data_IF_359738292849
#
_entry.id   IF_359738292849
#
_cell.length_a   1.000
_cell.length_b   1.000
_cell.length_c   1.000
_cell.angle_alpha   90.00
_cell.angle_beta   90.00
_cell.angle_gamma   90.00
#
_symmetry.space_group_name_H-M   'P 1'
#
loop_
_entity.id
_entity.type
_entity.pdbx_description
1 polymer ?
#
# COMPACT_ATOMS: atom_id res chain seq x y z
N UNK A 1 23.29 35.44 -10.04
CA UNK A 1 23.57 35.59 -8.66
C UNK A 1 23.18 33.98 -7.92
N UNK A 2 23.90 33.60 -6.89
CA UNK A 2 23.92 32.34 -6.19
C UNK A 2 22.78 32.24 -5.33
N UNK A 3 21.63 31.65 -5.40
CA UNK A 3 20.16 31.72 -4.78
C UNK A 3 20.80 30.63 -4.12
N UNK A 4 20.41 31.44 -2.92
CA UNK A 4 20.21 30.26 -1.62
C UNK A 4 18.61 29.80 -1.13
N UNK A 5 18.25 28.53 -1.50
CA UNK A 5 17.14 28.00 -1.18
C UNK A 5 17.32 27.46 0.45
N UNK A 6 16.56 28.67 1.08
CA UNK A 6 16.20 27.95 2.62
C UNK A 6 14.82 26.56 2.43
N UNK A 7 15.61 25.10 2.91
CA UNK A 7 15.14 24.49 3.02
C UNK A 7 15.21 23.89 4.71
N UNK A 8 14.06 24.18 5.14
CA UNK A 8 13.96 23.83 6.88
C UNK A 8 13.39 22.57 6.76
N UNK A 9 14.61 21.46 7.48
CA UNK A 9 13.77 20.05 7.73
C UNK A 9 13.67 20.19 8.90
N UNK A 10 12.22 19.60 9.56
CA UNK A 10 11.59 19.32 10.40
C UNK A 10 11.71 17.90 11.43
N UNK A 11 12.80 17.41 12.25
CA UNK A 11 12.67 16.01 13.18
C UNK A 11 11.58 16.54 13.94
N UNK A 12 10.81 15.44 13.72
CA UNK A 12 9.58 14.59 14.80
C UNK A 12 10.48 14.18 16.08
N UNK A 13 9.55 14.88 17.38
CA UNK A 13 10.88 14.07 18.48
C UNK A 13 9.71 13.31 19.28
N UNK A 14 10.65 12.38 19.85
CA UNK A 14 10.01 11.38 20.66
C UNK A 14 10.93 11.70 22.26
N UNK A 15 10.48 12.44 23.30
CA UNK A 15 11.26 12.11 24.30
C UNK A 15 12.53 13.50 24.89
N UNK A 16 11.83 14.20 25.73
CA UNK A 16 12.90 15.08 26.95
C UNK A 16 13.97 15.40 26.38
N UNK A 17 14.25 15.89 25.34
CA UNK A 17 15.63 16.12 25.03
C UNK A 17 15.54 17.70 24.38
N UNK A 18 15.80 18.71 24.68
CA UNK A 18 15.78 19.80 24.08
C UNK A 18 16.80 20.14 23.02
N UNK A 19 16.62 18.98 21.63
CA UNK A 19 17.87 19.04 20.31
C UNK A 19 17.49 20.51 20.12
N UNK A 20 18.96 21.16 20.04
CA UNK A 20 19.18 22.50 19.73
C UNK A 20 18.72 22.35 17.78
N UNK A 21 17.93 23.43 17.15
CA UNK A 21 17.69 22.91 16.14
C UNK A 21 19.09 23.91 15.44
N UNK A 22 19.50 22.65 14.64
CA UNK A 22 20.42 22.65 13.64
C UNK A 22 19.97 23.07 12.12
N UNK A 23 19.97 24.25 11.75
CA UNK A 23 19.88 24.68 10.49
C UNK A 23 21.08 24.53 9.40
N UNK A 24 20.88 23.20 8.59
CA UNK A 24 22.01 23.07 7.61
C UNK A 24 21.91 24.42 6.47
N UNK A 25 22.48 25.47 6.39
CA UNK A 25 22.78 25.80 4.95
C UNK A 25 23.57 25.14 3.75
N UNK A 26 22.92 23.84 3.22
CA UNK A 26 24.02 23.65 2.04
C UNK A 26 23.35 24.34 1.09
N UNK A 27 24.85 25.04 0.52
CA UNK A 27 25.03 25.75 -1.14
C UNK A 27 24.61 24.46 -1.98
N UNK A 28 23.33 24.50 -2.68
CA UNK A 28 22.61 23.73 -3.60
C UNK A 28 23.60 24.43 -4.66
N UNK A 29 23.73 23.40 -5.84
CA UNK A 29 24.37 23.57 -7.06
C UNK A 29 23.23 24.55 -7.67
N UNK A 30 22.84 24.95 -9.37
CA UNK A 30 22.25 25.50 -9.90
C UNK A 30 21.00 25.13 -9.60
N UNK A 31 20.75 23.83 -9.48
CA UNK A 31 19.38 22.88 -9.42
C UNK A 31 19.44 22.34 -8.29
N UNK A 32 18.19 21.76 -7.61
CA UNK A 32 17.92 20.94 -6.60
C UNK A 32 16.57 19.87 -7.24
N UNK A 33 17.02 18.57 -7.02
CA UNK A 33 15.95 17.67 -7.53
C UNK A 33 15.66 17.12 -6.09
N UNK A 34 14.33 16.96 -5.77
CA UNK A 34 13.79 16.10 -4.89
C UNK A 34 13.42 14.64 -5.17
N UNK A 35 13.98 13.78 -4.37
CA UNK A 35 14.04 12.70 -4.86
C UNK A 35 13.23 11.92 -3.18
N UNK A 36 12.48 12.18 -2.34
CA UNK A 36 12.72 11.41 -0.83
C UNK A 36 11.34 10.74 -0.73
N UNK A 37 10.77 10.32 -1.85
CA UNK A 37 9.68 9.79 -1.69
C UNK A 37 8.55 9.92 -1.88
N UNK A 38 7.37 9.44 -0.99
CA UNK A 38 6.07 10.13 -1.04
C UNK A 38 5.66 10.24 0.49
N UNK A 39 4.57 10.64 1.00
CA UNK A 39 4.15 10.90 2.61
C UNK A 39 3.27 9.54 3.10
N UNK A 40 3.34 8.23 2.47
CA UNK A 40 2.89 7.25 3.46
C UNK A 40 3.17 6.80 4.89
N UNK A 41 4.49 7.43 5.59
CA UNK A 41 4.82 7.21 6.90
C UNK A 41 3.84 8.04 7.37
N UNK A 42 3.80 9.34 7.18
CA UNK A 42 2.93 10.66 7.84
C UNK A 42 1.14 10.36 8.07
N UNK A 43 1.47 10.13 8.88
CA UNK A 43 -0.15 9.41 9.10
C UNK A 43 -1.10 10.73 8.77
N UNK A 44 -0.78 11.97 9.50
CA UNK A 44 -1.38 13.03 9.47
C UNK A 44 -1.87 13.91 7.53
N UNK A 45 -0.80 13.62 6.89
CA UNK A 45 -0.74 13.61 5.34
C UNK A 45 -1.82 12.38 5.03
N UNK A 46 -1.79 11.27 5.60
CA UNK A 46 -2.57 9.68 4.81
C UNK A 46 -3.73 10.04 5.41
N UNK A 47 -4.40 10.83 6.67
CA UNK A 47 -5.48 10.89 6.79
C UNK A 47 -5.71 12.00 6.19
N UNK A 48 -5.74 12.75 5.91
CA UNK A 48 -6.00 14.07 5.36
C UNK A 48 -6.62 13.77 3.94
N UNK A 49 -5.29 12.72 2.84
CA UNK A 49 -5.90 12.52 1.80
C UNK A 49 -6.08 11.81 1.43
N UNK A 50 -6.10 10.03 2.21
CA UNK A 50 -6.35 9.02 1.97
C UNK A 50 -6.99 8.52 2.92
N UNK A 51 -8.21 9.50 3.63
CA UNK A 51 -9.01 9.01 4.78
C UNK A 51 -9.44 7.55 4.73
N UNK A 52 -9.62 6.66 3.65
CA UNK A 52 -10.07 5.57 3.82
C UNK A 52 -8.87 4.32 4.37
N UNK A 53 -7.78 5.07 4.26
CA UNK A 53 -6.60 3.97 4.96
C UNK A 53 -5.74 4.77 5.92
N UNK A 54 -6.70 5.66 6.59
CA UNK A 54 -6.04 6.92 7.75
C UNK A 54 -5.45 5.60 9.30
N UNK A 55 -5.98 4.34 9.17
CA UNK A 55 -5.86 3.47 10.04
C UNK A 55 -4.50 2.33 9.79
N UNK A 56 -4.54 2.44 8.28
CA UNK A 56 -3.84 1.48 7.49
C UNK A 56 -2.48 1.29 8.45
N UNK A 57 -1.95 0.09 8.32
CA UNK A 57 -0.36 -0.04 8.64
C UNK A 57 0.51 0.37 7.40
N UNK A 58 1.85 1.15 7.54
CA UNK A 58 2.34 1.89 6.39
C UNK A 58 3.09 0.56 6.43
N UNK A 59 2.81 -0.13 4.99
CA UNK A 59 4.18 -1.21 4.33
C UNK A 59 5.36 -0.48 3.89
N UNK A 60 5.99 0.78 4.18
CA UNK A 60 6.99 1.34 3.63
C UNK A 60 8.43 1.68 5.11
N UNK A 61 8.38 2.24 4.71
CA UNK A 61 10.07 2.97 5.08
C UNK A 61 9.51 4.30 5.95
N UNK A 62 9.14 4.48 7.14
CA UNK A 62 8.93 5.17 8.05
C UNK A 62 9.26 6.41 7.80
N UNK A 63 10.49 7.02 7.37
CA UNK A 63 11.08 7.92 6.95
C UNK A 63 10.38 9.12 6.02
N UNK A 64 9.52 8.10 5.59
CA UNK A 64 8.71 8.94 4.16
C UNK A 64 7.58 9.58 4.80
N UNK A 65 8.25 11.27 5.13
CA UNK A 65 6.95 11.91 5.87
C UNK A 65 7.02 12.77 5.04
N UNK A 66 6.57 12.75 3.96
CA UNK A 66 6.01 13.87 2.82
C UNK A 66 7.07 14.84 3.00
N UNK A 67 8.23 15.26 2.66
CA UNK A 67 9.32 16.51 3.02
C UNK A 67 8.93 17.06 1.67
N UNK A 68 8.96 17.08 0.57
CA UNK A 68 9.20 17.26 -0.81
C UNK A 68 7.75 17.75 -0.81
N UNK A 69 6.25 17.21 -0.48
CA UNK A 69 4.85 18.25 -0.60
C UNK A 69 4.81 19.63 0.27
N UNK A 70 5.86 19.18 1.70
CA UNK A 70 5.62 19.72 3.02
C UNK A 70 6.43 21.55 2.38
N UNK A 71 7.76 20.95 1.44
CA UNK A 71 8.68 22.06 1.05
C UNK A 71 7.73 22.81 -0.09
N UNK A 72 7.53 21.87 -0.87
CA UNK A 72 7.02 22.62 -1.95
C UNK A 72 5.62 23.16 -1.74
N UNK A 73 4.85 22.95 -1.06
CA UNK A 73 3.66 23.92 -0.60
C UNK A 73 3.84 25.53 -0.13
N UNK A 74 5.41 25.41 0.74
CA UNK A 74 5.79 26.28 1.00
C UNK A 74 6.50 27.20 0.24
N UNK A 75 6.76 26.58 -1.13
CA UNK A 75 7.41 27.64 -1.86
C UNK A 75 6.20 27.58 -3.26
N UNK A 76 5.15 27.54 -2.97
CA UNK A 76 3.60 27.49 -3.59
C UNK A 76 3.88 26.82 -5.11
N UNK A 77 4.31 25.21 -4.74
CA UNK A 77 4.20 24.72 -5.85
C UNK A 77 2.69 23.78 -5.64
N UNK A 78 2.50 23.37 -7.02
CA UNK A 78 1.34 22.66 -7.28
C UNK A 78 1.51 21.08 -6.97
N UNK A 79 0.85 20.62 -6.02
CA UNK A 79 0.67 19.05 -6.47
C UNK A 79 -0.47 18.33 -7.03
N UNK A 80 -0.68 17.48 -7.06
CA UNK A 80 -1.77 16.30 -7.64
C UNK A 80 -1.55 15.08 -7.25
N UNK A 81 -3.10 14.61 -7.41
CA UNK A 81 -3.54 13.32 -7.55
C UNK A 81 -2.96 12.92 -6.01
N UNK A 82 -3.24 13.46 -5.10
CA UNK A 82 -2.98 13.24 -3.20
C UNK A 82 -3.47 12.13 -2.73
N UNK A 83 -4.99 11.63 -3.20
CA UNK A 83 -5.57 10.45 -2.97
C UNK A 83 -5.12 8.96 -3.40
N UNK A 84 -3.90 9.41 -4.22
CA UNK A 84 -3.84 8.22 -5.38
C UNK A 84 -2.94 7.32 -4.59
N UNK A 85 -3.12 6.11 -4.31
CA UNK A 85 -2.36 5.18 -3.26
C UNK A 85 -2.37 3.81 -4.01
N UNK A 86 -1.09 3.62 -3.02
CA UNK A 86 -0.94 1.21 -3.68
C UNK A 86 -1.59 0.77 -2.10
N UNK A 87 -2.57 0.26 -2.27
CA UNK A 87 -3.53 -0.38 -0.89
C UNK A 87 -2.60 -2.22 -0.89
N UNK A 88 -2.71 -2.38 -0.06
CA UNK A 88 -2.34 -4.32 0.12
C UNK A 88 -3.67 -5.00 1.08
N UNK A 89 -4.28 -5.94 0.76
CA UNK A 89 -5.14 -6.16 1.46
C UNK A 89 -4.65 -7.58 2.20
N UNK A 90 -3.60 -7.57 2.32
CA UNK A 90 -2.59 -8.99 2.81
C UNK A 90 -1.36 -9.18 3.34
N UNK A 91 -1.53 -8.29 4.08
CA UNK A 91 -0.25 -8.23 5.53
C UNK A 91 -0.22 -9.26 6.61
N UNK A 92 0.08 -9.98 6.76
CA UNK A 92 -0.15 -10.43 8.37
C UNK A 92 -0.33 -9.82 9.23
N UNK A 93 -0.79 -9.74 10.18
CA UNK A 93 -1.35 -8.83 11.15
C UNK A 93 -0.01 -9.08 12.46
N UNK A 94 -0.08 -8.14 12.88
CA UNK A 94 1.45 -7.68 13.92
C UNK A 94 2.73 -8.07 13.17
N UNK A 95 2.94 -9.38 12.32
CA UNK A 95 4.07 -9.77 11.88
C UNK A 95 4.94 -9.25 10.50
N UNK A 96 3.60 -8.38 10.06
CA UNK A 96 4.37 -7.32 9.07
C UNK A 96 4.98 -7.95 7.99
N UNK A 97 4.45 -9.27 7.69
CA UNK A 97 4.74 -10.11 6.05
C UNK A 97 3.97 -9.79 5.14
N UNK A 98 4.23 -9.38 3.94
CA UNK A 98 3.30 -9.70 3.01
C UNK A 98 2.88 -11.11 2.45
N UNK A 99 1.83 -11.26 2.40
CA UNK A 99 1.14 -12.97 2.03
C UNK A 99 0.67 -12.31 0.54
N UNK A 100 1.49 -13.43 -0.44
CA UNK A 100 1.18 -13.58 -1.53
C UNK A 100 -0.43 -13.28 -1.94
N UNK A 101 -0.95 -12.52 -2.69
CA UNK A 101 -2.30 -12.48 -3.35
C UNK A 101 -2.52 -13.60 -3.84
N UNK A 102 -1.40 -14.13 -4.48
CA UNK A 102 -1.73 -16.30 -4.70
C UNK A 102 -2.81 -16.77 -3.83
N UNK A 103 -2.59 -16.79 -2.73
CA UNK A 103 -3.67 -16.80 -1.83
C UNK A 103 -5.54 -16.59 -1.97
N UNK A 104 -5.98 -15.44 -2.66
CA UNK A 104 -6.36 -15.61 -2.69
C UNK A 104 -7.21 -15.55 -4.77
N UNK A 105 -6.10 -15.43 -5.78
CA UNK A 105 -6.64 -15.51 -6.90
C UNK A 105 -6.20 -17.09 -7.16
N UNK A 106 -5.80 -18.12 -6.34
CA UNK A 106 -6.07 -19.88 -6.37
C UNK A 106 -7.33 -20.09 -5.81
N UNK A 107 -8.10 -18.91 -5.36
CA UNK A 107 -9.72 -19.49 -4.95
C UNK A 107 -9.97 -19.34 -3.39
N UNK A 108 -8.90 -19.36 -2.64
CA UNK A 108 -8.45 -18.93 -1.08
C UNK A 108 -9.45 -17.38 -1.33
N UNK A 109 -10.36 -17.65 -0.05
CA UNK A 109 -10.89 -16.34 0.76
C UNK A 109 -11.07 -15.70 2.02
N UNK A 110 -11.35 -14.59 2.23
CA UNK A 110 -11.33 -13.73 3.16
C UNK A 110 -12.50 -13.49 4.30
N UNK A 111 -12.28 -13.60 5.49
CA UNK A 111 -13.38 -13.86 6.15
C UNK A 111 -13.13 -12.88 7.50
N UNK A 112 -13.89 -11.50 7.88
CA UNK A 112 -13.72 -11.54 8.90
C UNK A 112 -13.80 -11.93 10.12
N UNK A 113 -13.46 -11.29 11.65
CA UNK A 113 -13.94 -11.79 12.63
C UNK A 113 -14.64 -12.42 13.40
N UNK A 114 -15.72 -12.00 12.54
CA UNK A 114 -17.55 -12.76 12.52
C UNK A 114 -17.65 -13.94 11.52
N UNK A 115 -16.51 -14.89 11.06
CA UNK A 115 -16.29 -15.79 10.60
C UNK A 115 -17.08 -15.78 8.79
N UNK A 116 -17.74 -14.31 8.51
CA UNK A 116 -18.53 -13.71 7.02
C UNK A 116 -17.57 -13.61 6.07
N UNK A 117 -17.65 -13.65 5.28
CA UNK A 117 -16.81 -12.86 3.81
C UNK A 117 -17.63 -11.26 4.00
N UNK A 118 -17.27 -10.72 3.32
CA UNK A 118 -17.73 -8.72 3.31
C UNK A 118 -17.12 -8.29 2.05
N UNK A 119 -16.48 -8.97 1.26
CA UNK A 119 -16.24 -8.44 -0.54
C UNK A 119 -15.88 -9.24 -1.30
N UNK A 120 -15.69 -9.17 -2.56
CA UNK A 120 -15.02 -9.58 -3.59
C UNK A 120 -13.50 -9.64 -3.78
N UNK A 121 -13.07 -10.33 -3.37
CA UNK A 121 -11.69 -10.48 -3.40
C UNK A 121 -11.04 -10.65 -4.41
N UNK A 122 -11.67 -10.89 -5.61
CA UNK A 122 -11.24 -11.24 -7.20
C UNK A 122 -10.93 -9.57 -7.48
N UNK A 123 -11.89 -8.37 -7.04
CA UNK A 123 -11.39 -7.13 -7.80
C UNK A 123 -10.08 -6.64 -7.49
N UNK A 124 -9.30 -7.03 -6.41
CA UNK A 124 -7.94 -7.10 -6.57
C UNK A 124 -6.81 -6.84 -5.01
N UNK A 125 -6.14 -7.05 -4.50
CA UNK A 125 -5.76 -6.86 -3.52
C UNK A 125 -5.42 -5.06 -3.01
N UNK A 126 -5.19 -4.11 -3.84
CA UNK A 126 -5.35 -2.81 -4.21
C UNK A 126 -6.47 -2.64 -3.15
N UNK A 127 -7.91 -2.54 -3.91
CA UNK A 127 -9.24 -2.26 -3.68
C UNK A 127 -9.67 -2.58 -1.95
N UNK A 128 -8.72 -4.17 -1.69
CA UNK A 128 -9.22 -5.15 -0.61
C UNK A 128 -8.69 -4.27 1.02
N UNK A 129 -7.71 -3.93 0.58
CA UNK A 129 -7.40 -3.10 2.03
C UNK A 129 -8.03 -2.22 2.80
N UNK A 130 -8.87 -1.41 2.24
CA UNK A 130 -9.94 -0.23 2.35
C UNK A 130 -11.01 -1.45 2.70
N UNK A 131 -11.54 -2.56 2.21
CA UNK A 131 -12.51 -3.21 3.05
C UNK A 131 -12.33 -3.72 4.06
N UNK A 132 -11.00 -4.40 4.70
CA UNK A 132 -10.42 -5.19 5.57
C UNK A 132 -10.55 -4.19 6.80
N UNK A 133 -10.14 -2.70 6.37
CA UNK A 133 -10.11 -2.03 7.34
C UNK A 133 -11.51 -0.95 7.85
N UNK A 134 -12.11 -1.38 6.99
CA UNK A 134 -13.72 -1.39 7.75
C UNK A 134 -14.14 -2.58 8.19
N UNK A 135 -13.97 -3.85 8.46
CA UNK A 135 -14.49 -4.97 8.87
C UNK A 135 -13.91 -4.52 10.76
N UNK A 136 -14.45 -5.41 11.92
CA UNK A 136 -14.17 -5.24 12.38
C UNK A 136 -12.65 -5.01 13.53
N UNK A 137 -12.14 -4.33 14.50
CA UNK A 137 -10.94 -4.39 14.67
C UNK A 137 -9.32 -4.54 13.24
N UNK A 138 -10.28 -4.25 12.29
CA UNK A 138 -9.53 -3.93 10.89
C UNK A 138 -8.49 -5.23 10.42
N UNK A 139 -9.25 -6.05 10.62
CA UNK A 139 -8.43 -7.31 10.46
C UNK A 139 -9.45 -8.15 9.50
N UNK A 140 -8.86 -9.26 8.81
CA UNK A 140 -9.59 -10.54 8.30
C UNK A 140 -8.49 -11.60 8.05
N UNK A 141 -8.95 -13.05 7.97
CA UNK A 141 -8.87 -14.14 7.67
C UNK A 141 -8.71 -14.63 6.23
N UNK A 142 -7.57 -14.65 5.55
CA UNK A 142 -7.62 -15.40 4.34
C UNK A 142 -7.15 -17.08 5.02
N UNK A 143 -8.26 -17.21 4.33
CA UNK A 143 -8.49 -19.27 4.45
C UNK A 143 -8.03 -19.96 2.48
N UNK A 144 -7.58 -21.06 2.87
CA UNK A 144 -6.63 -21.47 1.93
C UNK A 144 -6.53 -23.04 2.15
N UNK A 145 -6.08 -24.02 0.74
CA UNK A 145 -5.84 -25.29 1.47
C UNK A 145 -4.22 -25.48 1.07
N UNK A 146 -4.20 -27.03 1.22
CA UNK A 146 -2.75 -27.15 1.08
C UNK A 146 -2.39 -26.93 -0.49
N UNK A 147 -3.24 -27.26 -1.10
CA UNK A 147 -2.49 -27.35 -2.75
C UNK A 147 -2.21 -25.53 -3.26
N UNK A 148 -2.81 -24.45 -2.61
CA UNK A 148 -2.63 -23.36 -2.57
C UNK A 148 -0.83 -22.93 -1.49
N UNK A 149 -1.03 -23.01 -0.56
CA UNK A 149 0.39 -23.53 0.55
C UNK A 149 1.22 -23.31 -0.60
N UNK A 150 1.38 -24.92 -1.47
CA UNK A 150 2.40 -25.03 -2.12
C UNK A 150 2.85 -24.67 -3.15
N UNK A 151 1.64 -23.74 -3.66
CA UNK A 151 2.10 -22.86 -4.41
C UNK A 151 2.85 -21.15 -3.67
N UNK A 152 2.23 -20.79 -2.42
CA UNK A 152 2.87 -19.59 -2.43
C UNK A 152 3.82 -19.82 -1.73
N UNK A 153 4.31 -20.94 -1.30
CA UNK A 153 5.66 -21.47 -0.65
C UNK A 153 6.74 -21.14 -1.38
N UNK A 154 6.58 -21.28 -2.77
CA UNK A 154 7.39 -20.58 -3.66
C UNK A 154 7.99 -18.60 -3.40
N UNK A 155 7.53 -18.07 -2.69
CA UNK A 155 7.56 -17.13 -2.50
C UNK A 155 8.38 -17.21 -0.99
N UNK A 156 9.50 -16.18 -0.94
CA UNK A 156 10.06 -15.92 0.61
C UNK A 156 9.18 -15.67 1.74
N UNK A 157 8.72 -14.51 1.31
CA UNK A 157 7.98 -13.94 2.75
C UNK A 157 7.06 -15.17 3.43
N UNK A 158 5.64 -16.14 2.21
CA UNK A 158 5.54 -16.72 2.59
C UNK A 158 6.17 -17.73 3.40
N UNK A 159 7.43 -18.46 3.23
CA UNK A 159 8.15 -19.23 4.40
C UNK A 159 8.39 -19.20 5.57
N UNK A 160 8.62 -17.57 5.22
CA UNK A 160 9.07 -16.95 6.87
C UNK A 160 8.05 -16.38 7.50
N UNK A 161 6.47 -16.43 7.12
CA UNK A 161 5.16 -16.34 7.66
C UNK A 161 5.28 -17.81 8.37
N UNK A 162 5.18 -18.93 7.67
CA UNK A 162 5.19 -20.42 8.25
C UNK A 162 6.03 -20.85 9.15
N UNK A 163 7.58 -20.20 8.96
CA UNK A 163 8.41 -20.13 10.26
C UNK A 163 8.39 -19.47 11.22
N UNK A 164 7.52 -18.55 10.94
CA UNK A 164 6.70 -17.93 12.34
C UNK A 164 5.50 -18.08 13.19
N UNK A 165 5.38 -19.54 12.63
CA UNK A 165 3.60 -19.87 13.00
C UNK A 165 2.95 -19.06 12.85
N UNK A 166 2.75 -17.93 11.85
CA UNK A 166 1.65 -17.09 11.80
C UNK A 166 0.64 -17.52 11.15
N UNK A 167 0.75 -18.69 9.96
CA UNK A 167 -0.12 -19.42 9.27
C UNK A 167 -0.56 -20.62 10.03
N UNK A 168 -1.83 -20.80 10.21
CA UNK A 168 -2.41 -21.68 11.20
C UNK A 168 -2.41 -22.97 9.85
N UNK A 169 -2.67 -24.51 10.49
CA UNK A 169 -2.83 -25.67 9.75
C UNK A 169 -3.55 -26.60 10.28
N UNK A 170 -4.82 -27.04 9.82
CA UNK A 170 -5.97 -27.88 10.50
C UNK A 170 -6.35 -28.57 9.68
N UNK A 171 -7.11 -29.72 9.80
CA UNK A 171 -7.68 -30.95 9.27
C UNK A 171 -9.09 -30.38 9.33
N UNK A 172 -10.09 -29.57 9.86
CA UNK A 172 -11.58 -29.55 9.75
C UNK A 172 -11.90 -28.09 9.95
N UNK A 173 -13.10 -27.83 9.70
CA UNK A 173 -13.18 -26.26 9.49
C UNK A 173 -13.49 -25.33 11.20
N UNK A 174 -14.10 -26.53 12.14
CA UNK A 174 -14.43 -26.47 13.07
C UNK A 174 -13.09 -26.36 14.28
N UNK A 175 -11.90 -27.08 13.78
CA UNK A 175 -10.80 -26.63 14.47
C UNK A 175 -10.42 -25.50 13.98
N UNK A 176 -10.54 -25.06 12.94
CA UNK A 176 -10.10 -23.81 11.95
C UNK A 176 -10.87 -22.71 12.47
N UNK A 177 -12.07 -22.87 12.99
CA UNK A 177 -12.87 -21.68 13.66
C UNK A 177 -12.62 -20.85 15.10
N UNK A 178 -11.93 -21.94 15.72
CA UNK A 178 -11.28 -22.49 17.15
C UNK A 178 -10.35 -21.80 16.86
N UNK A 179 -8.83 -21.78 16.71
CA UNK A 179 -7.69 -21.14 16.20
C UNK A 179 -8.13 -20.17 15.85
N UNK A 180 -8.81 -19.88 14.85
CA UNK A 180 -9.25 -17.90 14.41
C UNK A 180 -9.52 -17.26 15.39
N UNK A 181 -10.32 -17.61 16.57
CA UNK A 181 -11.32 -17.22 17.56
C UNK A 181 -12.58 -16.85 17.14
N UNK A 182 -13.59 -17.20 16.18
CA UNK A 182 -14.62 -16.41 15.43
C UNK A 182 -15.77 -17.76 15.83
N UNK A 183 -16.61 -17.47 15.24
CA UNK A 183 -18.04 -18.45 15.25
C UNK A 183 -17.80 -19.39 14.31
N UNK A 184 -17.93 -20.58 14.59
CA UNK A 184 -17.92 -21.53 13.80
C UNK A 184 -19.19 -21.96 13.27
N UNK A 185 -20.16 -21.55 13.43
CA UNK A 185 -21.20 -21.74 13.25
C UNK A 185 -21.62 -20.68 11.75
N UNK A 186 -20.94 -19.40 11.76
CA UNK A 186 -20.41 -18.63 11.01
C UNK A 186 -19.97 -19.12 9.87
N UNK A 187 -18.87 -19.67 10.00
CA UNK A 187 -17.66 -19.92 9.22
C UNK A 187 -18.09 -20.92 8.59
N UNK A 188 -18.93 -22.03 8.80
CA UNK A 188 -19.33 -23.38 8.43
C UNK A 188 -20.38 -22.52 6.94
N UNK A 189 -21.36 -21.64 7.57
CA UNK A 189 -21.75 -20.81 7.04
C UNK A 189 -21.66 -20.16 5.51
N UNK A 190 -20.02 -19.86 6.04
CA UNK A 190 -19.82 -18.92 4.71
C UNK A 190 -19.12 -20.09 3.17
N UNK A 191 -18.23 -21.09 4.02
CA UNK A 191 -18.05 -22.54 3.64
C UNK A 191 -19.37 -22.94 2.52
N UNK A 192 -20.41 -23.42 2.96
CA UNK A 192 -21.23 -23.87 2.66
C UNK A 192 -21.97 -22.53 1.39
N UNK A 193 -22.07 -21.70 1.51
CA UNK A 193 -22.55 -20.37 0.34
C UNK A 193 -21.62 -20.46 -0.54
N UNK A 194 -20.01 -20.38 -0.66
CA UNK A 194 -19.28 -20.58 -1.49
C UNK A 194 -19.71 -22.19 -2.22
N UNK A 195 -19.54 -23.10 -1.52
CA UNK A 195 -19.74 -24.48 -2.21
C UNK A 195 -21.12 -24.49 -2.90
N UNK A 196 -22.13 -23.91 -2.39
CA UNK A 196 -23.45 -23.74 -3.15
C UNK A 196 -23.37 -22.58 -4.69
N UNK A 197 -22.73 -21.35 -4.29
CA UNK A 197 -22.07 -21.10 -5.80
C UNK A 197 -21.44 -21.24 -6.52
N UNK A 198 -20.80 -22.07 -6.05
CA UNK A 198 -19.73 -23.05 -7.08
C UNK A 198 -20.68 -23.96 -7.51
N UNK A 199 -21.30 -24.72 -6.82
CA UNK A 199 -22.27 -25.96 -7.41
C UNK A 199 -22.93 -25.93 -8.94
N UNK A 200 -23.44 -23.92 -8.58
CA UNK A 200 -24.64 -23.46 -9.80
C UNK A 200 -23.78 -22.96 -10.75
N UNK A 201 -22.29 -22.98 -10.49
CA UNK A 201 -21.53 -22.31 -12.09
C UNK A 201 -21.63 -21.15 -11.92
N UNK A 202 -22.59 -20.68 -10.54
CA UNK A 202 -22.03 -18.86 -10.22
C UNK A 202 -21.54 -17.98 -9.94
N UNK A 203 -21.69 -17.00 -9.53
CA UNK A 203 -21.33 -16.00 -8.17
C UNK A 203 -21.80 -16.27 -6.92
N UNK A 204 -20.88 -15.30 -6.62
CA UNK A 204 -21.62 -15.32 -4.72
C UNK A 204 -22.76 -14.07 -4.32
N UNK A 205 -22.82 -13.87 -3.08
CA UNK A 205 -23.81 -12.91 -2.68
C UNK A 205 -22.81 -11.19 -3.15
N UNK A 206 -21.33 -11.73 -3.35
CA UNK A 206 -20.57 -10.51 -3.82
C UNK A 206 -20.17 -10.06 -5.20
N UNK A 207 -20.68 -10.96 -5.93
CA UNK A 207 -20.27 -11.14 -7.55
C UNK A 207 -19.18 -12.13 -7.67
N UNK A 208 -18.21 -13.02 -6.90
CA UNK A 208 -17.43 -13.28 -7.04
C UNK A 208 -17.53 -14.79 -7.22
N UNK A 209 -17.18 -15.48 -8.98
CA UNK A 209 -17.18 -16.61 -9.19
C UNK A 209 -16.76 -17.95 -8.95
N UNK A 210 -17.22 -18.96 -8.04
CA UNK A 210 -16.26 -20.09 -7.71
C UNK A 210 -16.61 -20.94 -8.50
N UNK A 211 -16.40 -22.49 -8.60
CA UNK A 211 -16.18 -23.21 -9.68
C UNK A 211 -15.66 -24.90 -8.47
N UNK A 212 -16.49 -25.87 -8.47
CA UNK A 212 -16.52 -27.04 -8.12
C UNK A 212 -14.88 -27.69 -7.71
N UNK A 213 -13.98 -27.31 -9.18
CA UNK A 213 -12.93 -27.86 -8.95
C UNK A 213 -11.55 -27.08 -8.38
N UNK A 214 -12.12 -26.49 -7.38
CA UNK A 214 -11.23 -25.39 -6.87
C UNK A 214 -11.76 -25.35 -5.33
N UNK A 215 -12.57 -26.34 -4.85
CA UNK A 215 -13.36 -26.43 -3.65
C UNK A 215 -12.00 -26.62 -2.66
N UNK A 216 -11.91 -26.04 -1.80
CA UNK A 216 -10.81 -25.90 -0.89
C UNK A 216 -10.86 -27.41 0.05
N UNK A 217 -9.89 -28.11 -0.04
CA UNK A 217 -9.71 -29.14 1.13
C UNK A 217 -9.01 -29.41 2.09
N UNK A 218 -9.66 -30.21 3.72
CA UNK A 218 -8.40 -30.17 4.06
C UNK A 218 -6.64 -30.87 3.85
N UNK A 219 -5.50 -30.52 4.77
CA UNK A 219 -5.84 -29.07 5.41
C UNK A 219 -5.95 -28.01 5.23
N UNK A 220 -6.49 -27.57 6.08
CA UNK A 220 -6.97 -25.97 5.77
C UNK A 220 -6.03 -25.07 6.39
N UNK A 221 -5.25 -24.04 5.80
CA UNK A 221 -4.68 -22.99 6.58
C UNK A 221 -5.63 -21.69 6.52
N UNK A 222 -4.69 -20.75 7.25
CA UNK A 222 -5.47 -19.49 7.29
C UNK A 222 -4.29 -18.36 8.25
N UNK A 223 -4.54 -17.60 7.45
CA UNK A 223 -3.46 -15.85 7.91
C UNK A 223 -3.86 -15.28 8.97
N UNK A 224 -3.79 -14.16 9.44
CA UNK A 224 -4.65 -13.19 10.01
C UNK A 224 -4.07 -11.91 9.32
N UNK A 225 -5.18 -11.09 8.75
CA UNK A 225 -4.43 -9.94 7.87
C UNK A 225 -4.77 -9.05 8.29
N UNK A 226 -4.53 -8.21 7.68
CA UNK A 226 -4.78 -6.19 7.78
C UNK A 226 -4.75 -5.38 6.15
N UNK A 227 -5.23 -4.46 6.38
CA UNK A 227 -5.34 -3.82 5.13
C UNK A 227 -3.85 -3.03 5.24
N UNK A 228 -3.25 -2.43 4.48
CA UNK A 228 -1.71 -2.21 4.73
C UNK A 228 -1.89 -0.68 3.37
N UNK A 229 -0.66 0.30 3.50
CA UNK A 229 -0.49 1.64 2.48
C UNK A 229 0.76 1.49 2.44
N UNK A 230 0.84 0.83 1.08
CA UNK A 230 2.38 0.36 0.25
C UNK A 230 3.28 2.08 -0.12
N UNK A 231 2.32 2.61 -1.15
CA UNK A 231 2.95 3.54 -2.01
C UNK A 231 2.01 4.77 -1.87
N UNK A 232 2.39 6.12 -1.73
CA UNK A 232 1.16 7.17 -2.53
C UNK A 232 1.84 7.55 -3.62
N UNK A 233 1.02 7.59 -4.66
CA UNK A 233 1.21 7.82 -5.96
C UNK A 233 1.33 9.51 -6.15
N UNK A 234 0.16 10.10 -5.68
CA UNK A 234 0.40 12.09 -5.68
C UNK A 234 1.55 11.96 -5.03
N UNK A 235 1.75 13.51 -5.61
CA UNK A 235 3.23 14.63 -5.35
C UNK A 235 2.80 15.83 -5.57
N UNK A 236 4.32 16.07 -6.25
CA UNK A 236 4.31 17.37 -6.78
C UNK A 236 4.29 17.20 -8.11
N UNK A 237 3.42 18.08 -8.90
CA UNK A 237 2.84 18.68 -9.83
C UNK A 237 4.71 19.14 -10.63
N UNK A 238 4.92 18.18 -12.01
CA UNK A 238 5.83 18.34 -12.71
C UNK A 238 5.51 18.46 -14.35
N UNK A 239 6.25 18.89 -14.98
CA UNK A 239 5.69 19.02 -16.55
C UNK A 239 6.94 17.39 -17.15
N UNK A 240 6.67 17.82 -18.13
CA UNK A 240 7.52 16.52 -19.07
C UNK A 240 9.10 17.09 -18.98
N UNK A 241 9.60 17.70 -18.25
CA UNK A 241 11.05 17.72 -18.18
C UNK A 241 11.58 17.77 -16.48
N UNK A 242 10.59 17.29 -15.48
CA UNK A 242 10.45 16.91 -14.27
C UNK A 242 10.56 18.70 -13.62
N UNK A 243 10.54 19.85 -14.12
CA UNK A 243 10.30 20.59 -13.41
C UNK A 243 9.33 20.98 -13.00
N UNK A 244 9.15 21.20 -11.31
CA UNK A 244 7.86 21.00 -10.54
C UNK A 244 7.38 22.68 -10.67
N UNK A 245 6.33 22.27 -10.76
CA UNK A 245 5.28 23.19 -11.62
C UNK A 245 4.83 24.44 -10.17
N UNK A 246 4.79 25.34 -10.09
CA UNK A 246 4.14 26.01 -9.32
C UNK A 246 2.34 26.21 -9.64
N UNK A 247 1.75 27.03 -8.36
CA UNK A 247 0.14 27.19 -8.38
C UNK A 247 -0.63 27.63 -9.80
N UNK A 248 0.62 28.27 -10.62
CA UNK A 248 0.23 29.23 -11.93
C UNK A 248 0.43 28.02 -12.95
N UNK A 249 1.03 27.15 -12.54
CA UNK A 249 1.11 25.96 -13.88
C UNK A 249 2.29 26.54 -14.46
N UNK A 250 3.16 27.52 -14.42
CA UNK A 250 4.80 27.56 -14.34
C UNK A 250 5.61 26.68 -13.91
N UNK A 251 6.61 26.76 -14.51
CA UNK A 251 7.53 25.66 -13.83
C UNK A 251 8.54 26.75 -12.64
N UNK A 252 8.87 26.20 -11.78
CA UNK A 252 9.41 26.81 -10.80
C UNK A 252 11.09 27.00 -10.79
N UNK A 253 12.15 27.88 -10.99
CA UNK A 253 13.77 27.65 -11.43
C UNK A 253 14.13 26.91 -10.42
N UNK A 254 14.86 25.96 -11.55
CA UNK A 254 15.77 25.07 -10.71
C UNK A 254 15.11 24.56 -9.54
N UNK A 255 13.93 23.44 -9.80
CA UNK A 255 13.83 22.77 -9.15
C UNK A 255 12.48 21.70 -9.64
N UNK A 256 13.53 20.24 -9.69
CA UNK A 256 12.78 19.10 -9.80
C UNK A 256 12.70 18.39 -9.01
N UNK A 257 11.56 17.27 -9.50
CA UNK A 257 11.23 16.14 -8.34
C UNK A 257 10.94 14.90 -9.66
N UNK A 258 11.05 13.53 -8.59
CA UNK A 258 11.50 12.48 -8.71
C UNK A 258 10.58 11.75 -8.10
N UNK A 259 10.87 9.56 -8.31
CA UNK A 259 10.53 8.78 -7.97
C UNK A 259 9.12 9.72 -7.14
N UNK A 260 9.05 9.16 -5.78
CA UNK A 260 7.51 9.58 -4.88
C UNK A 260 7.38 11.01 -4.35
N UNK A 261 7.78 11.74 -4.48
CA UNK A 261 8.29 12.82 -4.59
C UNK A 261 7.33 14.19 -5.36
N UNK A 262 7.37 13.15 -6.49
CA UNK A 262 6.63 13.66 -7.70
C UNK A 262 5.51 12.91 -8.07
N UNK A 263 4.17 13.57 -8.49
CA UNK A 263 2.68 13.32 -8.86
C UNK A 263 3.15 11.65 -9.85
N UNK A 264 3.46 10.63 -9.63
CA UNK A 264 3.45 9.44 -10.27
C UNK A 264 1.90 9.24 -11.27
N UNK A 265 2.50 8.31 -12.36
CA UNK A 265 1.84 7.87 -13.76
C UNK A 265 0.04 7.40 -13.48
N UNK A 266 -0.05 7.20 -12.17
CA UNK A 266 -1.12 6.10 -11.67
C UNK A 266 -2.61 6.95 -11.79
N UNK A 267 -2.28 8.23 -11.87
CA UNK A 267 -3.72 9.26 -11.38
C UNK A 267 -3.95 9.05 -10.17
N UNK A 268 -5.45 9.36 -9.76
CA UNK A 268 -6.03 9.84 -8.51
C UNK A 268 -6.53 8.96 -7.79
N UNK A 269 -7.14 7.94 -8.26
CA UNK A 269 -7.33 6.53 -7.76
C UNK A 269 -6.51 5.23 -7.52
N UNK A 270 -6.58 4.30 -6.78
CA UNK A 270 -6.06 3.16 -6.44
C UNK A 270 -6.07 2.06 -7.58
N UNK A 271 -7.30 2.30 -8.14
CA UNK A 271 -7.42 1.54 -9.56
C UNK A 271 -6.18 1.97 -10.42
N UNK A 272 -5.88 2.99 -10.25
CA UNK A 272 -4.61 3.71 -11.26
C UNK A 272 -4.01 2.68 -11.37
N UNK A 273 -3.12 2.28 -10.28
CA UNK A 273 -1.76 1.65 -9.80
C UNK A 273 -1.52 0.75 -10.35
N UNK A 274 -0.58 0.31 -11.35
CA UNK A 274 -0.51 -0.99 -12.20
C UNK A 274 1.22 -1.11 -11.01
N UNK A 275 1.17 -2.69 -11.29
CA UNK A 275 1.98 -3.10 -10.40
C UNK A 275 3.79 -2.95 -11.21
N UNK A 276 4.77 -1.74 -10.62
CA UNK A 276 5.76 -1.42 -11.32
C UNK A 276 5.82 -0.04 -11.32
N UNK A 277 4.58 0.83 -11.81
CA UNK A 277 4.52 2.34 -11.72
C UNK A 277 5.57 3.08 -11.01
N UNK A 278 5.34 2.32 -9.80
CA UNK A 278 6.68 3.21 -8.74
C UNK A 278 7.88 3.08 -9.74
N UNK A 279 8.24 2.41 -9.74
CA UNK A 279 10.20 1.71 -9.98
C UNK A 279 10.14 3.10 -11.34
N UNK A 280 9.43 2.68 -12.20
CA UNK A 280 8.79 3.78 -13.81
C UNK A 280 9.04 4.92 -13.22
N UNK A 281 8.14 5.10 -12.06
CA UNK A 281 8.45 6.92 -11.92
C UNK A 281 9.61 7.04 -11.45
N UNK A 282 10.45 6.31 -10.61
CA UNK A 282 11.43 6.97 -9.88
C UNK A 282 12.74 7.25 -11.07
N UNK A 283 12.93 5.01 -11.23
CA UNK A 283 13.93 5.50 -12.94
C UNK A 283 13.68 6.61 -14.03
N UNK A 284 12.05 6.28 -14.35
CA UNK A 284 12.00 7.63 -15.22
C UNK A 284 12.37 8.73 -15.07
N UNK A 285 11.13 9.42 -14.24
CA UNK A 285 11.57 10.56 -13.92
C UNK A 285 12.91 11.29 -13.42
N UNK A 286 13.82 10.32 -12.82
CA UNK A 286 14.91 10.58 -11.98
C UNK A 286 16.00 11.01 -13.31
N UNK A 287 15.97 9.93 -14.16
CA UNK A 287 16.70 10.25 -15.80
C UNK A 287 16.20 11.62 -15.85
N UNK A 288 15.11 11.59 -16.38
CA UNK A 288 14.87 12.77 -16.94
C UNK A 288 14.96 14.37 -16.12
N UNK A 289 14.43 14.12 -14.77
CA UNK A 289 15.14 15.17 -13.67
C UNK A 289 16.50 15.74 -14.42
N UNK A 290 17.38 14.52 -14.10
CA UNK A 290 18.93 14.66 -14.30
C UNK A 290 19.61 15.22 -15.29
N UNK A 291 18.86 15.05 -16.72
CA UNK A 291 19.31 15.23 -17.82
C UNK A 291 18.87 16.63 -18.33
N UNK A 292 17.52 17.40 -17.63
CA UNK A 292 17.03 18.57 -17.56
C UNK A 292 17.70 19.14 -16.48
N UNK A 293 18.07 19.26 -15.78
CA UNK A 293 18.78 20.15 -14.70
C UNK A 293 20.63 20.23 -15.32
N UNK A 294 20.85 19.32 -16.10
CA UNK A 294 22.23 19.26 -16.42
C UNK A 294 22.12 20.67 -17.91
N UNK A 295 20.89 20.29 -18.54
CA UNK A 295 21.42 21.06 -19.64
C UNK A 295 20.91 22.69 -19.42
N UNK A 296 19.91 22.99 -18.36
CA UNK A 296 20.11 24.65 -17.59
C UNK A 296 21.44 25.46 -17.45
N UNK A 297 22.62 24.36 -17.43
CA UNK A 297 24.04 25.15 -17.20
C UNK A 297 24.57 25.35 -18.19
N UNK A 298 24.02 25.37 -19.46
CA UNK A 298 25.22 25.21 -20.53
C UNK A 298 24.85 27.16 -21.54
#
# INVERSE_FOLDING_TARGET
MRGTGDIAVRPDGLGGFKRQHLVFRIGIGDNLILACNGYGGNKDLVRQHISSLSDALYFGHPGNQGDALLWGEALGAASRHLNGHQGHGSVAHRAGILISWATVTERGFQVNAEGRRFSNEARGYLEQAAEILRQPNAIAWTVFDERIAGIVRQFEDFRRAEAMGVVLTVDSVDELARLMGIPADALTKTFAEIETAAAKGGSDAFGRAFSPAQKLQPPYRAVKVTGALFHTQGGLAVDRTAAVLAGTGKPLPNLYAAGGAACGVSGNEASGYLSGNGLLTAIGLGYIARKSAAGQGS
#
